data_IF_018812372611
#
_entry.id   IF_018812372611
#
_cell.length_a   1.000
_cell.length_b   1.000
_cell.length_c   1.000
_cell.angle_alpha   90.00
_cell.angle_beta   90.00
_cell.angle_gamma   90.00
#
_symmetry.space_group_name_H-M   'P 1'
#
loop_
_entity.id
_entity.type
_entity.pdbx_description
1 polymer ?
#
# COMPACT_ATOMS: atom_id res chain seq x y z
N UNK A 1 -5.24 19.95 -77.28
CA UNK A 1 -3.97 19.72 -77.12
C UNK A 1 -3.94 20.50 -75.69
N UNK A 2 -4.24 19.68 -74.68
CA UNK A 2 -4.29 18.59 -73.69
C UNK A 2 -2.45 18.19 -73.30
N UNK A 3 -2.21 19.09 -72.32
CA UNK A 3 -1.42 18.77 -71.56
C UNK A 3 -1.78 19.80 -70.23
N UNK A 4 -2.19 19.04 -68.83
CA UNK A 4 -2.50 19.84 -68.13
C UNK A 4 -1.08 20.16 -67.34
N UNK A 5 -0.12 21.16 -67.65
CA UNK A 5 0.76 21.55 -67.21
C UNK A 5 0.64 22.39 -65.65
N UNK A 6 1.11 21.81 -64.99
CA UNK A 6 1.15 22.33 -63.30
C UNK A 6 2.03 23.39 -63.01
N UNK A 7 2.54 24.01 -64.39
CA UNK A 7 3.86 24.81 -63.90
C UNK A 7 3.69 26.25 -63.51
N UNK A 8 2.20 26.60 -63.29
CA UNK A 8 2.18 28.00 -63.26
C UNK A 8 1.45 28.36 -61.58
N UNK A 9 2.41 27.52 -60.45
CA UNK A 9 1.74 27.73 -59.28
C UNK A 9 2.74 29.16 -58.14
N UNK A 10 2.64 30.04 -57.91
CA UNK A 10 3.11 30.74 -57.20
C UNK A 10 4.75 31.15 -57.25
N UNK A 11 4.99 32.53 -57.92
CA UNK A 11 6.07 32.70 -56.94
C UNK A 11 6.16 33.72 -55.79
N UNK A 12 6.03 32.73 -54.45
CA UNK A 12 6.18 33.03 -52.98
C UNK A 12 6.17 31.79 -52.03
N UNK A 13 7.40 31.63 -51.51
CA UNK A 13 7.73 30.08 -50.72
C UNK A 13 6.92 29.53 -50.15
N UNK A 14 5.59 29.85 -49.71
CA UNK A 14 3.93 29.10 -49.53
C UNK A 14 3.21 29.34 -49.53
N UNK A 15 2.71 29.84 -50.51
CA UNK A 15 1.62 30.85 -50.89
C UNK A 15 1.08 30.05 -52.11
N UNK A 16 -0.30 29.43 -51.62
CA UNK A 16 -0.75 28.74 -52.94
C UNK A 16 -2.02 29.24 -53.42
N UNK A 17 -2.38 29.56 -54.38
CA UNK A 17 -3.20 30.00 -55.49
C UNK A 17 -4.39 29.10 -55.20
N UNK A 18 -5.70 29.50 -54.14
CA UNK A 18 -6.92 28.79 -53.85
C UNK A 18 -7.83 27.68 -55.37
N UNK A 19 -7.47 28.93 -55.78
CA UNK A 19 -8.75 28.97 -57.28
C UNK A 19 -7.72 28.47 -58.39
N UNK A 20 -6.45 27.75 -58.36
CA UNK A 20 -5.17 27.36 -59.20
C UNK A 20 -4.90 25.68 -58.88
N UNK A 21 -5.65 25.59 -57.32
CA UNK A 21 -4.97 24.24 -56.17
C UNK A 21 -5.43 22.80 -57.20
N UNK A 22 -4.45 21.71 -57.49
CA UNK A 22 -5.11 20.86 -58.52
C UNK A 22 -4.47 19.90 -57.33
N UNK A 23 -4.16 19.42 -56.26
CA UNK A 23 -3.90 18.67 -55.60
C UNK A 23 -1.97 18.67 -55.32
N UNK A 24 -2.05 17.99 -54.35
CA UNK A 24 -0.31 17.79 -54.30
C UNK A 24 0.18 16.80 -55.57
N UNK A 25 2.23 17.29 -55.40
CA UNK A 25 2.29 16.44 -56.39
C UNK A 25 2.25 14.82 -55.85
N UNK A 26 3.02 14.26 -57.04
CA UNK A 26 2.93 12.89 -57.04
C UNK A 26 4.54 12.75 -55.64
N UNK A 27 5.21 13.64 -55.75
CA UNK A 27 6.48 13.77 -54.79
C UNK A 27 6.12 13.68 -53.47
N UNK A 28 5.28 14.95 -52.96
CA UNK A 28 4.73 15.12 -51.93
C UNK A 28 3.83 14.41 -51.29
N UNK A 29 3.27 13.66 -52.12
CA UNK A 29 2.37 12.18 -51.77
C UNK A 29 3.18 10.93 -51.02
N UNK A 30 4.45 11.06 -51.92
CA UNK A 30 5.34 9.66 -51.85
C UNK A 30 6.22 10.26 -50.11
N UNK A 31 6.50 11.60 -49.92
CA UNK A 31 7.36 12.13 -49.20
C UNK A 31 5.84 12.09 -47.68
N UNK A 32 4.89 12.49 -48.47
CA UNK A 32 3.80 11.81 -46.96
C UNK A 32 3.70 10.65 -46.29
N UNK A 33 3.90 9.28 -47.66
CA UNK A 33 3.48 7.89 -47.06
C UNK A 33 4.96 7.64 -46.33
N UNK A 34 6.15 8.08 -47.52
CA UNK A 34 6.79 7.85 -46.30
C UNK A 34 7.42 8.10 -44.58
N UNK A 35 6.46 8.94 -44.50
CA UNK A 35 6.73 9.69 -42.92
C UNK A 35 5.72 9.43 -42.48
N UNK A 36 4.55 8.51 -43.16
CA UNK A 36 3.23 7.86 -42.51
C UNK A 36 3.74 6.51 -41.88
N UNK A 37 4.76 5.71 -42.76
CA UNK A 37 5.00 4.42 -42.41
C UNK A 37 6.13 4.66 -41.24
N UNK A 38 7.05 5.93 -41.10
CA UNK A 38 8.01 5.90 -39.76
C UNK A 38 7.08 6.04 -39.06
N UNK A 39 6.02 6.90 -38.55
CA UNK A 39 5.32 6.88 -37.64
C UNK A 39 4.76 5.80 -36.96
N UNK A 40 4.26 5.03 -37.97
CA UNK A 40 3.74 3.53 -37.46
C UNK A 40 4.86 2.70 -37.18
N UNK A 41 6.05 2.78 -37.29
CA UNK A 41 6.51 2.27 -37.19
C UNK A 41 7.68 2.31 -35.73
N UNK A 42 7.63 3.79 -35.45
CA UNK A 42 8.15 4.41 -34.16
C UNK A 42 7.00 4.50 -33.20
N UNK A 43 5.95 4.37 -33.59
CA UNK A 43 4.10 4.25 -32.36
C UNK A 43 4.64 2.18 -32.27
N UNK A 44 4.59 1.55 -33.21
CA UNK A 44 4.64 -0.21 -32.76
C UNK A 44 5.67 0.10 -31.66
N UNK A 45 7.21 0.57 -31.89
CA UNK A 45 8.02 0.34 -30.83
C UNK A 45 7.77 0.74 -29.79
N UNK A 46 6.72 2.39 -29.21
CA UNK A 46 6.30 2.45 -28.28
C UNK A 46 5.69 1.92 -27.83
N UNK A 47 4.91 1.56 -28.29
CA UNK A 47 3.93 0.60 -27.57
C UNK A 47 4.34 -0.76 -27.13
N UNK A 48 5.33 -1.13 -27.95
CA UNK A 48 6.20 -2.52 -27.13
C UNK A 48 6.87 -2.34 -25.98
N UNK A 49 7.85 -1.23 -25.82
CA UNK A 49 8.34 -0.94 -25.21
C UNK A 49 7.12 -0.57 -24.15
N UNK A 50 6.29 -0.05 -24.10
CA UNK A 50 4.99 0.68 -22.98
C UNK A 50 4.70 -1.12 -22.27
N UNK A 51 4.31 -1.99 -23.09
CA UNK A 51 3.72 -3.27 -22.80
C UNK A 51 5.15 -3.80 -22.11
N UNK A 52 6.83 -3.96 -22.64
CA UNK A 52 7.35 -4.58 -21.73
C UNK A 52 7.69 -3.61 -20.35
N UNK A 53 7.41 -2.71 -20.38
CA UNK A 53 7.57 -1.93 -18.94
C UNK A 53 6.20 -2.12 -18.24
N UNK A 54 5.23 -2.45 -18.60
CA UNK A 54 3.97 -2.63 -17.98
C UNK A 54 3.88 -4.00 -17.05
N UNK A 55 4.52 -4.89 -18.27
CA UNK A 55 4.55 -6.59 -18.00
C UNK A 55 5.74 -6.22 -16.37
N UNK A 56 6.90 -5.80 -16.46
CA UNK A 56 8.10 -5.61 -15.95
C UNK A 56 7.37 -4.70 -13.96
N UNK A 57 6.56 -4.05 -14.38
CA UNK A 57 5.76 -3.22 -13.52
C UNK A 57 4.75 -3.90 -12.80
N UNK A 58 3.75 -4.77 -13.47
CA UNK A 58 3.08 -5.97 -12.79
C UNK A 58 4.08 -6.56 -12.32
N UNK A 59 4.56 -7.49 -12.86
CA UNK A 59 6.00 -8.81 -11.60
C UNK A 59 6.07 -7.88 -10.78
N UNK A 60 6.70 -6.87 -10.44
CA UNK A 60 7.18 -5.85 -9.34
C UNK A 60 6.30 -5.62 -8.47
N UNK A 61 5.39 -5.23 -8.74
CA UNK A 61 4.26 -4.77 -7.83
C UNK A 61 3.45 -6.07 -7.49
N UNK A 62 3.29 -6.90 -8.11
CA UNK A 62 2.68 -9.02 -7.51
C UNK A 62 3.91 -8.72 -6.43
N UNK A 63 4.82 -9.23 -6.99
CA UNK A 63 6.23 -9.29 -5.61
C UNK A 63 5.97 -8.61 -4.33
N UNK A 64 6.25 -7.34 -4.68
CA UNK A 64 5.80 -6.55 -3.35
C UNK A 64 4.47 -6.73 -2.73
N UNK A 65 3.19 -7.08 -2.90
CA UNK A 65 1.87 -7.18 -2.53
C UNK A 65 2.15 -8.80 -1.80
N UNK A 66 2.71 -10.07 -2.41
CA UNK A 66 3.32 -11.05 -1.63
C UNK A 66 3.86 -10.85 -0.49
N UNK A 67 5.18 -9.91 -1.06
CA UNK A 67 6.09 -10.12 0.11
C UNK A 67 5.37 -9.07 1.75
N UNK A 68 4.64 -8.03 1.15
CA UNK A 68 3.51 -7.05 2.37
C UNK A 68 2.63 -8.66 2.94
N UNK A 69 2.02 -9.41 2.50
CA UNK A 69 1.33 -10.57 3.18
C UNK A 69 1.96 -11.24 3.85
N UNK A 70 3.21 -11.71 3.32
CA UNK A 70 4.16 -12.59 4.04
C UNK A 70 4.43 -11.60 5.56
N UNK A 71 5.15 -10.77 5.58
CA UNK A 71 5.21 -10.00 6.50
C UNK A 71 4.28 -9.33 7.78
N UNK A 72 2.74 -9.16 6.88
CA UNK A 72 2.13 -9.33 7.89
C UNK A 72 1.44 -10.71 8.61
N UNK A 73 1.35 -11.92 8.04
CA UNK A 73 1.20 -13.01 9.04
C UNK A 73 2.35 -12.97 9.84
N UNK A 74 3.52 -12.62 9.56
CA UNK A 74 4.65 -12.72 10.60
C UNK A 74 4.44 -11.80 11.54
N UNK A 75 3.81 -10.75 11.70
CA UNK A 75 3.55 -9.33 12.25
C UNK A 75 2.54 -9.96 13.63
N UNK A 76 1.24 -10.75 12.36
CA UNK A 76 0.55 -11.72 13.25
C UNK A 76 0.24 -12.41 13.89
N UNK A 77 1.39 -13.41 13.44
CA UNK A 77 1.90 -14.54 14.16
C UNK A 77 2.51 -14.35 15.73
N UNK A 78 3.41 -13.41 15.56
CA UNK A 78 4.00 -12.74 16.46
C UNK A 78 2.82 -12.09 17.66
N UNK A 79 2.47 -11.06 17.60
CA UNK A 79 1.30 -10.93 18.12
C UNK A 79 0.47 -12.26 18.77
N UNK A 80 0.15 -13.10 18.49
CA UNK A 80 -0.84 -14.02 18.95
C UNK A 80 0.32 -14.83 19.91
N UNK A 81 1.74 -14.97 19.60
CA UNK A 81 2.85 -15.49 20.86
C UNK A 81 2.92 -14.15 21.78
N UNK A 82 3.00 -13.30 21.82
CA UNK A 82 3.09 -12.38 22.69
C UNK A 82 1.64 -12.15 23.47
N UNK A 83 0.68 -11.98 22.89
CA UNK A 83 -0.32 -12.11 23.81
C UNK A 83 -0.91 -13.44 24.41
N UNK A 84 -0.24 -14.43 23.75
CA UNK A 84 -0.46 -15.78 24.94
C UNK A 84 0.49 -15.51 26.14
N UNK A 85 1.74 -15.51 26.24
CA UNK A 85 2.57 -14.94 26.88
C UNK A 85 1.86 -14.20 27.79
N UNK A 86 1.63 -12.96 27.63
CA UNK A 86 1.47 -12.14 28.57
C UNK A 86 -0.51 -12.39 29.33
N UNK A 87 -1.25 -13.49 28.72
CA UNK A 87 -1.99 -13.39 29.19
C UNK A 87 -1.87 -14.93 30.18
N UNK A 88 -0.91 -15.77 30.14
CA UNK A 88 -0.08 -16.71 30.82
C UNK A 88 0.52 -16.00 32.59
N UNK A 89 1.28 -15.01 31.71
CA UNK A 89 2.11 -14.20 33.14
C UNK A 89 0.90 -13.26 34.07
N UNK A 90 -0.19 -12.88 33.39
CA UNK A 90 -1.48 -12.48 33.97
C UNK A 90 -2.45 -13.36 34.79
N UNK A 91 -2.50 -14.66 34.11
CA UNK A 91 -3.23 -15.88 35.40
C UNK A 91 -2.50 -16.34 36.12
N UNK A 92 -0.68 -15.92 36.37
CA UNK A 92 -0.23 -16.58 37.37
C UNK A 92 -0.26 -15.10 38.25
N UNK A 93 0.05 -14.04 38.10
CA UNK A 93 -0.21 -12.41 38.67
C UNK A 93 -1.48 -12.91 39.33
N UNK A 94 -2.70 -13.16 39.02
CA UNK A 94 -3.79 -13.01 39.20
C UNK A 94 -3.84 -14.34 40.61
N UNK A 95 -3.65 -15.49 40.24
CA UNK A 95 -3.69 -16.71 41.27
C UNK A 95 -2.80 -16.11 42.53
N UNK A 96 -1.20 -15.39 42.09
CA UNK A 96 -0.87 -14.97 43.28
C UNK A 96 -1.29 -13.81 44.05
N UNK A 97 -1.97 -12.83 43.32
CA UNK A 97 -2.94 -11.83 44.16
C UNK A 97 -4.01 -12.38 45.09
N UNK A 98 -4.87 -13.42 44.27
CA UNK A 98 -5.69 -14.13 44.84
C UNK A 98 -5.54 -14.79 46.46
N UNK A 99 -4.22 -15.53 46.19
CA UNK A 99 -3.53 -16.42 47.82
C UNK A 99 -3.27 -15.40 48.75
N UNK A 100 -2.43 -14.02 48.10
CA UNK A 100 -2.35 -12.81 49.61
C UNK A 100 -3.39 -12.65 49.61
N UNK A 101 -4.74 -12.05 49.15
CA UNK A 101 -5.68 -11.52 49.60
C UNK A 101 -5.92 -12.91 50.92
N UNK A 102 -6.35 -13.91 50.68
CA UNK A 102 -7.01 -14.74 50.96
C UNK A 102 -6.15 -15.13 52.37
N UNK A 103 -4.57 -15.17 52.43
CA UNK A 103 -3.56 -14.52 53.18
C UNK A 103 -4.22 -13.68 54.51
N UNK A 104 -3.95 -12.15 54.11
CA UNK A 104 -4.67 -10.93 54.42
C UNK A 104 -5.35 -11.08 55.48
N UNK A 105 -7.21 -11.66 54.51
CA UNK A 105 -7.94 -11.97 55.35
C UNK A 105 -8.38 -12.86 56.71
N UNK A 106 -7.41 -13.91 56.24
CA UNK A 106 -7.57 -14.83 57.21
C UNK A 106 -6.50 -14.65 58.55
N UNK A 107 -5.43 -14.51 57.89
CA UNK A 107 -4.33 -14.27 59.38
C UNK A 107 -4.38 -12.71 60.00
N UNK A 108 -4.22 -11.51 59.07
CA UNK A 108 -3.86 -10.19 59.16
C UNK A 108 -5.47 -9.62 59.21
N UNK A 109 -6.46 -9.85 58.81
CA UNK A 109 -7.41 -8.64 59.26
C UNK A 109 -8.57 -9.65 60.26
N UNK A 110 -8.00 -11.05 60.55
CA UNK A 110 -8.90 -11.08 61.83
C UNK A 110 -8.63 -10.81 63.05
N UNK A 111 -9.03 -10.26 63.66
CA UNK A 111 -8.81 -9.39 64.72
C UNK A 111 -9.25 -10.14 65.71
N UNK A 112 -8.25 -11.29 66.27
CA UNK A 112 -8.88 -11.92 67.82
C UNK A 112 -8.28 -10.89 68.94
N UNK A 113 -9.23 -10.34 69.67
CA UNK A 113 -8.95 -9.79 70.97
C UNK A 113 -8.11 -10.89 71.43
N UNK A 114 -7.04 -9.70 72.20
CA UNK A 114 -6.02 -10.40 73.04
C UNK A 114 -6.30 -10.86 74.50
N UNK A 115 -5.91 -11.68 74.88
CA UNK A 115 -6.24 -11.99 76.75
C UNK A 115 -6.25 -11.00 77.23
N UNK A 116 -5.35 -10.29 77.08
CA UNK A 116 -5.29 -8.85 77.94
C UNK A 116 -6.47 -7.99 77.85
N UNK A 117 -6.98 -8.17 76.77
CA UNK A 117 -8.48 -7.35 76.84
C UNK A 117 -9.34 -7.72 77.30
N UNK A 118 -9.47 -9.10 77.81
CA UNK A 118 -10.70 -9.38 78.26
C UNK A 118 -10.56 -9.47 80.00
N UNK A 119 -8.97 -9.36 80.30
CA UNK A 119 -8.30 -8.90 81.39
C UNK A 119 -8.77 -7.56 82.30
N UNK A 120 -9.36 -7.09 81.33
CA UNK A 120 -9.65 -5.46 82.00
C UNK A 120 -10.97 -5.48 81.96
N UNK A 121 -11.73 -6.06 81.83
CA UNK A 121 -13.00 -6.22 82.16
C UNK A 121 -13.12 -7.01 83.99
N UNK A 122 -13.95 -6.47 84.66
CA UNK A 122 -14.55 -6.73 86.33
C UNK A 122 -13.05 -6.84 87.15
N UNK A 123 -12.18 -5.95 86.94
CA UNK A 123 -11.01 -5.79 87.74
C UNK A 123 -11.43 -4.60 89.15
N UNK A 124 -12.76 -4.68 89.39
CA UNK A 124 -13.52 -3.54 90.39
C UNK A 124 -14.55 -3.75 90.74
N UNK A 125 -14.46 -3.89 92.53
CA UNK A 125 -16.06 -4.49 92.77
C UNK A 125 -16.75 -3.57 93.28
N UNK A 126 -17.88 -2.65 92.27
CA UNK A 126 -18.20 -1.42 92.47
C UNK A 126 -19.69 -2.00 93.41
#
# INVERSE_FOLDING_TARGET
>A
MLTESSTSVSDSRCHIMVDQWKGMSRDQLEDIRHQQLSQIAERQKRNDAEKSFDETWKKYSDAIAKQAIIVEQQIEGDRRKYNHCLANENKNLAKIQRERQDYLNSIVYRSAPAAAFYQQFNMTSR
#
